data_IF_600771911574
#
_entry.id   IF_600771911574
#
_cell.length_a   1.000
_cell.length_b   1.000
_cell.length_c   1.000
_cell.angle_alpha   90.00
_cell.angle_beta   90.00
_cell.angle_gamma   90.00
#
_symmetry.space_group_name_H-M   'P 1'
#
loop_
_entity.id
_entity.type
_entity.pdbx_description
1 polymer ?
#
# COMPACT_ATOMS: atom_id res chain seq x y z
N UNK A 1 -74.51 11.73 16.01
CA UNK A 1 -73.66 10.64 16.29
C UNK A 1 -73.19 10.32 14.60
N UNK A 2 -72.56 11.00 14.05
CA UNK A 2 -71.54 10.61 12.59
C UNK A 2 -70.87 9.43 12.55
N UNK A 3 -70.95 8.54 11.81
CA UNK A 3 -70.38 7.34 11.75
C UNK A 3 -69.37 7.66 10.65
N UNK A 4 -67.82 7.65 11.08
CA UNK A 4 -66.33 7.36 10.52
C UNK A 4 -66.49 6.24 9.47
N UNK A 5 -66.32 6.63 8.23
CA UNK A 5 -66.27 6.00 6.92
C UNK A 5 -65.60 4.89 6.90
N UNK A 6 -65.69 3.87 6.45
CA UNK A 6 -64.97 2.44 6.50
C UNK A 6 -63.59 2.78 5.92
N UNK A 7 -63.14 3.38 4.76
CA UNK A 7 -62.60 3.52 3.79
C UNK A 7 -60.97 3.96 4.14
N UNK A 8 -60.92 5.09 5.07
CA UNK A 8 -59.97 5.03 5.95
C UNK A 8 -58.61 3.95 6.59
N UNK A 9 -59.75 2.66 7.11
CA UNK A 9 -58.89 2.08 7.74
C UNK A 9 -58.32 1.02 7.25
N UNK A 10 -58.44 0.73 5.89
CA UNK A 10 -58.32 -0.46 4.79
C UNK A 10 -56.58 -0.02 4.41
N UNK A 11 -56.70 1.23 3.57
CA UNK A 11 -55.57 2.05 3.41
C UNK A 11 -54.32 2.42 4.14
N UNK A 12 -54.71 2.29 5.66
CA UNK A 12 -53.49 2.30 6.37
C UNK A 12 -53.65 1.35 7.13
N UNK A 13 -54.15 -0.15 7.05
CA UNK A 13 -53.54 -1.33 7.52
C UNK A 13 -52.86 -2.10 6.38
N UNK A 14 -53.04 -1.59 4.91
CA UNK A 14 -52.15 -2.52 3.93
C UNK A 14 -51.34 -1.64 3.77
N UNK A 15 -50.97 -0.31 4.01
CA UNK A 15 -49.36 0.11 4.53
C UNK A 15 -48.61 -0.34 5.30
N UNK A 16 -49.18 -0.64 6.53
CA UNK A 16 -48.30 -1.33 7.56
C UNK A 16 -48.00 -2.69 7.50
N UNK A 17 -49.50 -3.60 6.69
CA UNK A 17 -48.39 -4.32 6.26
C UNK A 17 -47.36 -5.00 4.93
N UNK A 18 -47.41 -3.43 4.09
CA UNK A 18 -46.46 -3.50 3.33
C UNK A 18 -44.79 -3.22 4.52
N UNK A 19 -45.17 -2.41 5.28
CA UNK A 19 -43.75 -1.56 6.07
C UNK A 19 -43.23 -2.39 6.47
N UNK A 20 -44.31 -3.59 6.48
CA UNK A 20 -43.46 -4.80 7.95
C UNK A 20 -43.43 -6.03 6.95
N UNK A 21 -43.59 -6.08 5.39
CA UNK A 21 -42.89 -6.71 5.15
C UNK A 21 -41.76 -6.48 3.91
N UNK A 22 -41.47 -5.26 4.13
CA UNK A 22 -40.19 -4.93 3.70
C UNK A 22 -39.23 -4.71 4.90
N UNK A 23 -39.75 -4.45 6.43
CA UNK A 23 -38.76 -4.65 7.12
C UNK A 23 -38.11 -6.01 7.38
N UNK A 24 -39.09 -7.45 7.68
CA UNK A 24 -38.48 -8.64 7.33
C UNK A 24 -37.59 -9.44 6.51
N UNK A 25 -37.78 -8.57 5.20
CA UNK A 25 -36.54 -8.66 3.78
C UNK A 25 -35.16 -7.80 4.04
N UNK A 26 -35.60 -6.78 4.53
CA UNK A 26 -34.24 -5.99 4.95
C UNK A 26 -33.30 -6.92 6.01
N UNK A 27 -34.37 -7.21 7.33
CA UNK A 27 -33.78 -7.76 8.34
C UNK A 27 -33.09 -9.51 8.07
N UNK A 28 -34.00 -10.06 7.35
CA UNK A 28 -33.21 -11.56 6.93
C UNK A 28 -32.23 -11.22 5.93
N UNK A 29 -32.19 -10.63 4.87
CA UNK A 29 -31.31 -9.79 3.83
C UNK A 29 -29.85 -9.69 5.16
N UNK A 30 -29.72 -8.80 6.19
CA UNK A 30 -28.73 -8.78 7.01
C UNK A 30 -28.26 -9.63 7.51
N UNK A 31 -29.06 -10.85 8.19
CA UNK A 31 -29.02 -11.99 8.75
C UNK A 31 -28.33 -12.86 8.27
N UNK A 32 -28.99 -13.04 6.77
CA UNK A 32 -27.83 -14.15 6.00
C UNK A 32 -26.61 -13.76 5.64
N UNK A 33 -26.42 -12.15 5.14
CA UNK A 33 -25.45 -11.84 5.01
C UNK A 33 -24.36 -11.69 6.16
N UNK A 34 -24.69 -11.90 6.83
CA UNK A 34 -23.58 -12.31 8.13
C UNK A 34 -23.10 -13.76 8.47
N UNK A 35 -24.58 -14.04 8.39
CA UNK A 35 -24.16 -15.84 8.74
C UNK A 35 -23.10 -15.96 7.71
N UNK A 36 -23.25 -16.00 6.89
CA UNK A 36 -22.49 -16.43 5.28
C UNK A 36 -21.03 -15.65 5.73
N UNK A 37 -20.69 -14.51 5.43
CA UNK A 37 -19.71 -14.26 5.90
C UNK A 37 -19.00 -14.53 6.83
N UNK A 38 -19.73 -14.89 8.36
CA UNK A 38 -18.39 -15.93 9.07
C UNK A 38 -17.84 -17.13 8.61
N UNK A 39 -19.18 -17.64 8.00
CA UNK A 39 -19.04 -19.03 7.54
C UNK A 39 -17.52 -18.71 6.94
N UNK A 40 -17.50 -17.96 5.27
CA UNK A 40 -16.61 -17.72 4.93
C UNK A 40 -15.05 -17.61 5.08
N UNK A 41 -14.98 -17.00 6.29
CA UNK A 41 -13.91 -16.92 7.20
C UNK A 41 -13.61 -17.99 7.99
N UNK A 42 -14.55 -18.52 8.59
CA UNK A 42 -13.88 -19.80 9.16
C UNK A 42 -13.55 -21.04 8.25
N UNK A 43 -13.87 -21.17 7.08
CA UNK A 43 -13.31 -22.39 6.19
C UNK A 43 -12.13 -21.92 5.86
N UNK A 44 -11.93 -20.56 5.67
CA UNK A 44 -10.53 -19.82 4.96
C UNK A 44 -9.13 -20.23 6.12
N UNK A 45 -9.64 -20.11 7.70
CA UNK A 45 -8.68 -19.72 8.62
C UNK A 45 -8.51 -21.74 8.97
N UNK A 46 -9.12 -22.52 9.05
CA UNK A 46 -9.24 -24.02 8.76
C UNK A 46 -8.64 -24.03 7.39
N UNK A 47 -8.25 -23.71 6.28
CA UNK A 47 -7.43 -24.07 5.17
C UNK A 47 -5.94 -23.92 5.69
N UNK A 48 -5.77 -22.58 6.31
CA UNK A 48 -4.05 -22.40 6.46
C UNK A 48 -3.33 -22.81 7.62
N UNK A 49 -4.78 -23.44 8.36
CA UNK A 49 -3.68 -24.22 9.66
C UNK A 49 -3.25 -25.66 9.38
N UNK A 50 -3.62 -26.15 7.95
CA UNK A 50 -3.37 -27.33 7.81
C UNK A 50 -1.77 -27.45 6.39
N UNK A 51 -1.51 -26.39 6.68
CA UNK A 51 -0.33 -25.86 5.38
C UNK A 51 0.65 -26.01 6.42
N UNK A 52 0.92 -26.10 7.48
CA UNK A 52 2.25 -25.79 7.99
C UNK A 52 2.97 -26.57 9.01
N UNK A 53 2.50 -28.14 8.59
CA UNK A 53 3.08 -29.27 9.37
C UNK A 53 3.87 -29.89 8.49
N UNK A 54 4.57 -29.76 7.51
CA UNK A 54 5.58 -30.68 7.07
C UNK A 54 6.90 -30.08 6.16
N UNK A 55 8.06 -29.19 7.36
CA UNK A 55 9.55 -29.69 7.08
C UNK A 55 10.25 -29.65 8.32
N UNK A 56 11.07 -30.99 8.52
CA UNK A 56 11.73 -31.59 9.13
C UNK A 56 12.95 -32.31 8.64
N UNK A 57 14.35 -31.86 8.54
CA UNK A 57 15.43 -32.88 8.40
C UNK A 57 16.77 -32.00 8.03
N UNK A 58 17.30 -31.48 8.37
CA UNK A 58 19.14 -31.02 8.19
C UNK A 58 20.35 -30.95 9.05
N UNK A 59 20.17 -31.74 9.68
CA UNK A 59 21.68 -31.43 10.56
C UNK A 59 22.92 -30.73 10.02
N UNK A 60 23.77 -30.13 10.52
CA UNK A 60 25.31 -30.06 9.96
C UNK A 60 26.01 -29.14 11.14
N UNK A 61 26.96 -29.45 11.68
CA UNK A 61 27.68 -28.62 13.12
C UNK A 61 28.87 -27.97 12.11
N UNK A 62 29.31 -26.59 12.04
CA UNK A 62 30.19 -25.87 12.22
C UNK A 62 31.07 -25.64 13.44
N UNK A 63 32.06 -25.37 13.57
CA UNK A 63 33.40 -24.88 14.57
C UNK A 63 33.38 -23.15 14.65
N UNK A 64 33.12 -22.92 15.78
CA UNK A 64 33.29 -21.26 16.41
C UNK A 64 34.80 -21.09 16.11
N UNK A 65 35.51 -20.07 15.47
CA UNK A 65 36.77 -19.58 15.71
C UNK A 65 36.84 -18.36 15.91
N UNK A 66 36.89 -18.02 17.10
CA UNK A 66 37.07 -16.37 17.40
C UNK A 66 38.26 -15.86 16.89
N UNK A 67 37.80 -14.72 16.50
CA UNK A 67 38.87 -14.01 15.54
C UNK A 67 39.14 -12.09 16.67
N UNK A 68 39.78 -12.35 17.01
CA UNK A 68 40.39 -10.52 17.91
C UNK A 68 40.14 -9.61 16.72
N UNK A 69 39.23 -8.77 17.81
CA UNK A 69 38.94 -7.05 17.06
C UNK A 69 40.43 -6.38 17.42
N UNK A 70 40.84 -5.89 16.36
CA UNK A 70 41.85 -4.45 16.78
C UNK A 70 41.02 -3.34 16.34
N UNK A 71 40.66 -2.50 17.56
CA UNK A 71 39.98 -1.21 16.68
C UNK A 71 41.07 -0.27 16.24
N UNK A 72 40.88 0.18 15.04
CA UNK A 72 41.47 1.49 14.92
C UNK A 72 40.58 2.36 14.64
N UNK A 73 41.10 3.85 14.73
CA UNK A 73 40.04 5.35 14.37
C UNK A 73 39.49 5.51 12.71
N UNK A 74 38.16 5.92 12.64
CA UNK A 74 37.28 6.16 11.40
C UNK A 74 38.29 7.33 10.53
N UNK A 75 38.51 7.01 9.13
CA UNK A 75 39.19 8.40 8.78
C UNK A 75 37.53 9.50 8.16
N UNK A 76 37.70 10.93 8.76
CA UNK A 76 36.88 12.00 8.10
C UNK A 76 36.34 11.77 6.53
N UNK A 77 35.49 11.48 6.33
CA UNK A 77 34.95 11.45 4.64
C UNK A 77 35.16 13.33 4.40
N UNK A 78 36.33 13.30 3.47
CA UNK A 78 36.95 14.82 2.58
C UNK A 78 35.64 14.50 1.18
N UNK A 79 35.15 15.57 0.71
CA UNK A 79 34.53 15.92 -0.50
C UNK A 79 33.40 14.56 -0.82
N UNK A 80 32.49 15.11 -1.02
CA UNK A 80 30.78 14.59 -1.72
C UNK A 80 31.19 14.45 -3.01
N UNK A 81 30.69 12.89 -3.96
CA UNK A 81 31.04 12.70 -5.17
C UNK A 81 30.40 13.87 -6.14
N UNK A 82 30.77 13.87 -6.98
CA UNK A 82 30.62 15.30 -8.20
C UNK A 82 29.37 14.78 -9.43
N UNK A 83 28.79 15.72 -9.37
CA UNK A 83 27.22 16.07 -9.91
C UNK A 83 27.76 15.79 -11.50
N UNK A 84 27.84 14.60 -12.17
CA UNK A 84 29.18 14.72 -13.41
C UNK A 84 28.08 14.65 -14.24
N UNK A 85 26.64 14.02 -14.52
CA UNK A 85 26.06 14.00 -15.69
C UNK A 85 24.06 13.70 -15.53
N UNK A 86 23.31 14.18 -16.25
CA UNK A 86 22.13 15.13 -15.73
C UNK A 86 21.47 14.77 -17.18
N UNK A 87 19.91 14.55 -16.91
CA UNK A 87 19.16 14.48 -18.21
C UNK A 87 18.16 16.27 -18.39
N UNK A 88 17.71 15.92 -19.76
CA UNK A 88 17.36 17.60 -19.83
C UNK A 88 16.39 16.92 -20.33
N UNK A 89 14.82 17.78 -19.04
CA UNK A 89 13.54 17.56 -19.74
C UNK A 89 13.04 19.13 -19.56
N UNK A 90 12.64 19.10 -20.77
CA UNK A 90 12.08 20.95 -20.45
C UNK A 90 12.40 22.29 -20.75
N UNK A 91 14.16 21.68 -20.96
CA UNK A 91 15.05 22.91 -20.26
C UNK A 91 15.45 23.02 -18.99
N UNK A 92 15.34 22.00 -18.12
CA UNK A 92 16.26 21.83 -16.97
C UNK A 92 16.75 20.63 -16.64
N UNK A 93 17.66 20.72 -16.24
CA UNK A 93 19.03 19.85 -16.30
C UNK A 93 18.89 19.06 -14.77
N UNK A 94 18.58 17.97 -14.84
CA UNK A 94 18.41 17.24 -13.38
C UNK A 94 19.40 15.76 -13.33
N UNK A 95 20.38 16.37 -12.47
CA UNK A 95 22.03 15.82 -12.09
C UNK A 95 21.50 13.95 -11.53
N UNK A 96 21.93 13.14 -12.47
CA UNK A 96 22.01 11.95 -11.71
C UNK A 96 23.47 11.54 -11.32
N UNK A 97 23.67 10.92 -9.92
CA UNK A 97 24.84 10.20 -9.46
C UNK A 97 25.28 9.09 -10.80
N UNK A 98 26.05 9.26 -11.60
CA UNK A 98 26.87 8.17 -12.10
C UNK A 98 27.83 7.50 -10.75
N UNK A 99 27.39 5.94 -10.26
CA UNK A 99 27.89 6.02 -9.12
C UNK A 99 28.60 4.01 -9.79
N UNK A 100 29.51 4.52 -10.43
CA UNK A 100 30.48 3.48 -11.11
C UNK A 100 31.27 2.82 -9.90
N UNK A 101 31.28 2.14 -9.27
CA UNK A 101 32.09 1.44 -8.37
C UNK A 101 30.97 0.85 -6.85
N UNK A 102 32.16 -0.43 -6.33
CA UNK A 102 30.78 -1.18 -5.18
C UNK A 102 31.03 -0.09 -4.11
N UNK A 103 29.37 0.00 -3.82
CA UNK A 103 28.64 0.86 -2.92
C UNK A 103 29.37 0.78 -1.27
N UNK A 104 29.97 2.22 -1.23
CA UNK A 104 30.39 2.46 0.18
C UNK A 104 29.55 2.11 1.34
N UNK A 105 30.12 1.51 2.11
CA UNK A 105 29.65 0.62 3.49
C UNK A 105 28.22 2.04 3.65
N UNK A 106 27.66 1.68 4.00
CA UNK A 106 26.02 2.74 4.82
C UNK A 106 26.55 3.99 5.57
N UNK A 107 26.89 4.77 5.44
CA UNK A 107 27.38 5.72 5.82
C UNK A 107 25.41 7.00 5.47
N UNK A 108 25.23 6.43 6.65
CA UNK A 108 24.00 7.14 7.34
C UNK A 108 22.95 6.54 8.15
N UNK A 109 22.33 7.03 9.08
CA UNK A 109 21.34 6.28 10.22
C UNK A 109 20.55 6.14 9.05
N UNK A 110 20.41 3.96 8.99
CA UNK A 110 19.75 3.80 8.51
C UNK A 110 17.89 4.22 8.44
N UNK A 111 17.15 3.67 7.67
CA UNK A 111 15.94 4.27 7.96
C UNK A 111 14.94 3.67 9.17
N UNK A 112 14.03 5.08 9.32
CA UNK A 112 13.80 3.92 10.59
C UNK A 112 12.09 3.13 10.03
N UNK A 113 11.89 2.07 10.71
CA UNK A 113 11.04 1.47 10.36
C UNK A 113 9.63 1.91 11.36
N UNK A 114 8.47 1.93 10.81
CA UNK A 114 7.33 2.09 11.76
C UNK A 114 6.66 1.28 11.21
N UNK A 115 5.55 0.83 12.17
CA UNK A 115 4.95 -0.35 12.51
C UNK A 115 3.74 0.20 13.52
N UNK A 116 3.41 1.22 14.01
CA UNK A 116 2.92 1.60 14.89
C UNK A 116 2.45 3.15 14.44
N UNK A 117 0.93 3.61 14.64
CA UNK A 117 0.54 4.85 14.79
C UNK A 117 1.26 5.30 15.95
N UNK A 118 1.37 6.49 15.95
CA UNK A 118 2.18 7.99 17.21
C UNK A 118 0.16 8.26 17.69
N UNK A 119 -0.69 8.66 17.11
CA UNK A 119 -1.81 9.51 16.86
C UNK A 119 -2.50 8.30 18.12
N UNK A 120 -3.20 8.73 19.20
CA UNK A 120 -3.83 7.54 19.87
C UNK A 120 -5.48 7.54 19.15
N UNK A 121 -5.90 6.03 19.40
CA UNK A 121 -7.27 5.43 18.30
C UNK A 121 -7.11 5.82 17.38
N UNK A 122 -6.05 5.57 16.54
CA UNK A 122 -5.75 6.01 15.06
C UNK A 122 -4.94 4.33 14.52
N UNK A 123 -5.53 4.29 13.41
CA UNK A 123 -4.95 3.48 12.63
C UNK A 123 -4.48 3.77 10.93
N UNK A 124 -4.22 2.88 10.11
CA UNK A 124 -3.79 3.44 8.83
C UNK A 124 -4.07 2.33 8.17
N UNK A 125 -4.84 2.49 6.79
CA UNK A 125 -4.72 0.98 5.69
C UNK A 125 -3.65 1.57 4.78
N UNK A 126 -2.72 1.09 4.26
CA UNK A 126 -2.11 0.93 3.40
C UNK A 126 -2.26 -0.14 1.75
N UNK A 127 -2.14 0.07 0.78
CA UNK A 127 -2.17 -0.70 -0.43
C UNK A 127 -0.68 -0.55 -1.06
N UNK A 128 -0.43 -1.63 -1.11
CA UNK A 128 1.02 -1.99 -2.16
C UNK A 128 0.63 -2.71 -3.79
N UNK A 129 2.14 -2.38 -4.61
CA UNK A 129 2.13 -3.32 -5.29
C UNK A 129 1.24 -2.58 -6.79
N UNK A 130 0.44 -1.67 -6.47
CA UNK A 130 -0.12 -1.01 -7.37
C UNK A 130 0.11 0.23 -8.12
N UNK A 131 -0.49 1.12 -8.43
CA UNK A 131 -2.01 0.89 -9.14
C UNK A 131 -2.49 -0.75 -10.00
N UNK A 132 -3.27 -1.53 -9.34
CA UNK A 132 -4.02 -2.74 -10.80
C UNK A 132 -5.24 -2.49 -10.86
N UNK A 133 -5.66 -2.70 -12.45
CA UNK A 133 -6.66 -2.83 -12.71
C UNK A 133 -7.94 -3.13 -11.64
N UNK A 134 -8.43 -2.80 -10.24
CA UNK A 134 -8.62 -3.14 -9.29
C UNK A 134 -8.84 -1.86 -8.58
N UNK A 135 -7.76 -0.87 -8.93
CA UNK A 135 -7.85 0.34 -7.92
C UNK A 135 -8.96 1.22 -7.82
N UNK A 136 -9.71 1.23 -9.46
CA UNK A 136 -10.53 2.19 -9.53
C UNK A 136 -11.60 2.43 -8.64
N UNK A 137 -12.09 0.94 -8.92
CA UNK A 137 -13.23 0.01 -7.88
C UNK A 137 -13.07 0.11 -5.96
N UNK A 138 -11.30 0.02 -6.02
CA UNK A 138 -10.80 0.46 -4.65
C UNK A 138 -11.44 2.14 -4.36
N UNK A 139 -10.99 2.76 -5.24
CA UNK A 139 -11.24 3.82 -5.01
C UNK A 139 -12.75 4.68 -4.75
N UNK A 140 -13.50 3.75 -5.65
CA UNK A 140 -15.12 3.85 -5.35
C UNK A 140 -15.35 3.57 -3.94
N UNK A 141 -15.14 3.13 -3.40
CA UNK A 141 -15.40 2.31 -2.16
C UNK A 141 -15.12 3.30 -1.10
N UNK A 142 -13.54 3.40 -1.30
CA UNK A 142 -12.60 4.02 0.07
C UNK A 142 -13.96 5.49 -0.20
N UNK A 143 -14.04 6.32 -1.35
CA UNK A 143 -14.67 6.97 -1.31
C UNK A 143 -16.33 7.00 -0.69
N UNK A 144 -16.65 5.86 -1.13
CA UNK A 144 -18.14 6.11 -0.10
C UNK A 144 -18.01 5.29 1.31
N UNK A 145 -16.74 5.04 1.84
CA UNK A 145 -16.57 5.01 2.98
C UNK A 145 -16.27 6.26 3.97
N UNK A 146 -15.86 7.33 3.11
CA UNK A 146 -15.20 8.49 3.82
C UNK A 146 -13.59 8.11 3.94
N UNK A 147 -13.15 6.93 3.82
CA UNK A 147 -11.72 6.66 4.77
C UNK A 147 -10.66 7.28 3.47
N UNK A 148 -9.55 7.64 4.00
CA UNK A 148 -8.24 7.87 3.66
C UNK A 148 -7.10 7.10 3.59
N UNK A 149 -6.29 6.85 2.62
CA UNK A 149 -5.44 5.62 2.81
C UNK A 149 -4.10 6.22 2.11
N UNK A 150 -2.95 4.86 2.59
CA UNK A 150 -2.05 5.35 1.28
C UNK A 150 -1.93 4.01 0.42
N UNK A 151 -1.09 4.87 -0.67
CA UNK A 151 -0.93 3.39 -1.22
C UNK A 151 0.67 3.61 -1.92
N UNK A 152 1.12 2.69 -1.46
CA UNK A 152 2.52 2.43 -1.93
C UNK A 152 2.86 1.68 -3.21
N UNK A 153 3.62 2.65 -4.29
CA UNK A 153 3.09 2.36 -5.62
C UNK A 153 4.29 1.93 -6.36
N UNK A 154 4.37 0.92 -7.03
CA UNK A 154 5.60 0.95 -7.84
C UNK A 154 5.32 1.47 -9.21
N UNK A 155 6.49 1.66 -10.27
CA UNK A 155 6.86 2.86 -10.82
C UNK A 155 6.78 1.30 -12.54
N UNK A 156 7.46 0.06 -12.01
CA UNK A 156 6.66 -1.02 -13.11
C UNK A 156 6.64 -2.28 -12.56
N UNK A 157 5.59 -2.75 -12.09
CA UNK A 157 5.40 -3.96 -11.00
C UNK A 157 3.94 -5.05 -11.98
N UNK A 158 2.86 -4.25 -10.86
CA UNK A 158 1.34 -4.77 -11.76
C UNK A 158 1.62 -3.99 -13.21
N UNK A 159 1.42 -3.32 -13.84
CA UNK A 159 1.29 -1.46 -14.65
C UNK A 159 2.56 -0.62 -14.49
N UNK A 160 2.73 0.10 -15.62
CA UNK A 160 3.98 0.84 -15.85
C UNK A 160 3.13 2.16 -15.48
N UNK A 161 3.69 2.99 -14.61
CA UNK A 161 3.37 4.17 -14.41
C UNK A 161 2.80 5.33 -15.48
N UNK A 162 3.68 5.37 -16.38
CA UNK A 162 3.49 6.02 -17.87
C UNK A 162 2.30 5.49 -18.25
N UNK A 163 1.53 4.24 -17.97
CA UNK A 163 0.21 4.32 -18.62
C UNK A 163 -0.84 5.19 -18.55
N UNK A 164 -1.57 5.68 -19.14
CA UNK A 164 -2.26 6.62 -19.28
C UNK A 164 -3.74 5.89 -18.18
N UNK A 165 -3.94 4.97 -18.16
CA UNK A 165 -5.26 4.33 -17.23
C UNK A 165 -4.26 4.69 -15.88
N UNK A 166 -3.03 4.31 -15.92
CA UNK A 166 -2.26 4.17 -14.43
C UNK A 166 -2.40 5.65 -14.00
N UNK A 167 -1.85 6.51 -14.88
CA UNK A 167 -1.75 8.24 -14.41
C UNK A 167 -2.96 8.68 -14.08
N UNK A 168 -4.46 8.04 -14.97
CA UNK A 168 -5.32 8.62 -14.40
C UNK A 168 -6.11 8.17 -13.09
N UNK A 169 -5.69 6.68 -12.70
CA UNK A 169 -6.13 5.83 -11.49
C UNK A 169 -5.26 7.06 -10.54
N UNK A 170 -4.03 7.07 -10.45
CA UNK A 170 -2.97 7.69 -9.76
C UNK A 170 -3.45 10.18 -9.56
N UNK A 171 -3.79 10.31 -10.50
CA UNK A 171 -4.47 12.09 -10.43
C UNK A 171 -5.93 11.50 -9.86
N UNK A 172 -6.24 11.19 -9.51
CA UNK A 172 -7.39 10.44 -8.88
C UNK A 172 -7.31 9.87 -7.57
N UNK A 173 -6.64 9.56 -6.91
CA UNK A 173 -6.12 8.54 -5.72
C UNK A 173 -5.75 9.87 -5.22
N UNK A 174 -4.70 11.47 -5.75
CA UNK A 174 -4.09 12.38 -4.95
C UNK A 174 -5.52 12.93 -4.95
N UNK A 175 -6.63 13.76 -5.95
CA UNK A 175 -7.62 14.47 -5.77
C UNK A 175 -8.48 13.93 -4.67
N UNK A 176 -9.02 12.58 -4.55
CA UNK A 176 -9.67 12.13 -3.55
C UNK A 176 -8.83 12.30 -1.85
N UNK A 177 -7.47 12.95 -2.06
CA UNK A 177 -7.09 12.84 -0.79
C UNK A 177 -6.15 11.68 -0.74
N UNK A 178 -5.73 10.62 -1.24
CA UNK A 178 -5.39 9.70 -0.06
C UNK A 178 -3.81 10.11 -0.41
N UNK A 179 -2.70 9.34 0.43
CA UNK A 179 -1.31 9.52 0.24
C UNK A 179 -0.82 8.43 -0.85
N UNK A 180 0.26 8.86 -1.63
CA UNK A 180 1.20 8.42 -2.60
C UNK A 180 2.46 8.13 -2.10
N UNK A 181 3.01 6.72 -1.66
CA UNK A 181 3.98 6.80 -0.75
C UNK A 181 4.85 5.47 -1.78
N UNK A 182 6.34 5.68 -1.89
CA UNK A 182 7.00 4.49 -3.12
C UNK A 182 7.27 3.08 -2.64
N UNK A 183 7.04 2.31 -3.42
CA UNK A 183 7.46 0.93 -3.00
C UNK A 183 8.25 0.39 -3.53
N UNK A 184 9.26 1.06 -4.71
CA UNK A 184 10.23 0.89 -5.26
C UNK A 184 10.03 0.87 -7.21
N UNK A 185 10.99 1.00 -7.99
CA UNK A 185 10.93 0.86 -8.91
C UNK A 185 10.13 -0.33 -9.54
N UNK A 186 10.82 -1.40 -9.32
CA UNK A 186 10.13 -3.04 -9.85
C UNK A 186 10.07 -3.41 -9.10
N UNK A 187 10.30 -3.57 -7.53
CA UNK A 187 9.66 -4.37 -6.92
C UNK A 187 10.61 -5.44 -6.54
N UNK A 188 11.77 -5.14 -6.07
CA UNK A 188 13.02 -6.07 -5.88
C UNK A 188 13.34 -6.06 -4.20
N UNK A 189 13.87 -7.50 -3.62
CA UNK A 189 14.17 -7.48 -2.81
C UNK A 189 15.51 -6.73 -2.20
N UNK A 190 15.21 -5.42 -1.66
CA UNK A 190 16.00 -4.12 -1.61
C UNK A 190 17.52 -5.01 -0.51
N UNK A 191 17.41 -6.06 0.14
CA UNK A 191 18.42 -6.90 1.01
C UNK A 191 19.22 -7.46 0.36
N UNK A 192 18.96 -7.71 -1.19
CA UNK A 192 19.79 -8.84 -1.75
C UNK A 192 20.70 -7.53 -3.11
N UNK A 193 20.41 -6.46 -2.70
CA UNK A 193 20.88 -4.99 -3.82
C UNK A 193 21.95 -4.54 -3.34
N UNK A 194 22.94 -3.86 -4.13
CA UNK A 194 23.85 -2.43 -3.73
C UNK A 194 23.15 -1.69 -2.99
N UNK A 195 23.68 -0.78 -2.34
CA UNK A 195 23.08 0.91 -2.22
C UNK A 195 23.17 1.51 -3.45
N UNK A 196 24.01 1.51 -4.31
CA UNK A 196 23.49 2.04 -5.38
C UNK A 196 22.39 1.45 -6.35
N UNK A 197 22.08 0.22 -6.20
CA UNK A 197 20.58 -0.13 -7.09
C UNK A 197 19.62 0.51 -6.17
N UNK A 198 19.79 0.17 -4.91
CA UNK A 198 18.75 0.43 -4.13
C UNK A 198 18.42 1.93 -4.16
N UNK A 199 19.46 2.94 -4.68
CA UNK A 199 19.27 4.26 -4.79
C UNK A 199 18.34 4.13 -6.35
N UNK A 200 18.68 3.89 -7.30
CA UNK A 200 18.30 3.62 -8.21
C UNK A 200 16.86 3.54 -8.40
N UNK A 201 16.63 2.40 -7.86
CA UNK A 201 15.02 2.14 -7.36
C UNK A 201 14.29 3.22 -6.87
N UNK A 202 14.77 4.22 -5.47
CA UNK A 202 14.29 4.79 -5.32
C UNK A 202 14.18 5.98 -5.99
N UNK A 203 15.64 6.81 -6.51
CA UNK A 203 15.09 7.63 -7.78
C UNK A 203 14.53 7.62 -8.58
N UNK A 204 14.36 6.24 -9.30
CA UNK A 204 13.88 6.33 -10.60
C UNK A 204 12.15 6.22 -10.65
N UNK A 205 11.90 5.51 -9.62
CA UNK A 205 10.29 6.28 -8.80
C UNK A 205 10.07 7.09 -8.75
N UNK A 206 10.57 8.28 -7.93
CA UNK A 206 10.65 9.83 -7.75
C UNK A 206 10.39 10.90 -8.44
N UNK A 207 11.30 10.47 -9.48
CA UNK A 207 11.38 11.39 -10.62
C UNK A 207 10.13 10.92 -11.53
N UNK A 208 9.74 9.70 -11.60
CA UNK A 208 8.54 9.10 -12.83
C UNK A 208 7.19 9.96 -11.60
N UNK A 209 7.18 9.66 -10.12
CA UNK A 209 6.18 10.59 -9.66
C UNK A 209 5.87 11.80 -9.63
N UNK A 210 7.32 12.58 -9.88
CA UNK A 210 7.37 13.86 -9.96
C UNK A 210 6.71 14.15 -11.17
N UNK A 211 7.45 13.62 -12.52
CA UNK A 211 6.72 13.88 -13.84
C UNK A 211 5.43 13.26 -14.07
N UNK A 212 4.76 12.81 -13.24
CA UNK A 212 3.29 11.98 -13.90
C UNK A 212 2.28 13.25 -13.14
N UNK A 213 2.65 13.28 -11.46
CA UNK A 213 1.97 13.40 -11.10
C UNK A 213 2.71 14.94 -10.28
N UNK A 214 3.26 15.18 -10.48
CA UNK A 214 3.71 16.77 -9.78
C UNK A 214 4.48 16.70 -8.30
N UNK A 215 4.31 15.47 -7.88
CA UNK A 215 4.99 15.23 -6.04
C UNK A 215 5.46 14.44 -6.26
N UNK A 216 6.65 14.55 -4.82
CA UNK A 216 7.39 13.77 -4.50
C UNK A 216 6.79 12.59 -3.45
N UNK A 217 7.15 11.41 -3.13
CA UNK A 217 7.10 10.55 -2.12
C UNK A 217 7.81 10.78 -0.93
N UNK A 218 7.41 10.94 0.45
CA UNK A 218 8.02 11.17 1.27
C UNK A 218 8.34 9.90 2.45
N UNK A 219 7.47 8.81 1.83
CA UNK A 219 7.26 7.66 2.84
C UNK A 219 7.70 6.46 1.85
N UNK A 220 8.11 4.97 1.91
CA UNK A 220 8.97 4.13 1.62
C UNK A 220 8.62 2.87 2.31
#
# INVERSE_FOLDING_TARGET
MSAEKPEKKSMQTKNKVLIALVSLVVIVGIALGVYFGVKSKNDADNRVSNKSQNINGGTSSTTATATTTTTTAAPTPTTAPALTNGTMINGTLFPYYVLDGPAPAPVGVAGKVYTTCTEPNTFSISFDDGPSEWTPELLDLLKAAGLKVTFFINGNNQACIYDAAVQSTLKRAIKDGHQIASHTWSHPDLTTLSVSAIQTEMIRLENSIMEVLGVKPRYM
#
